data_IF_264925330107
#
_entry.id   IF_264925330107
#
_cell.length_a   1.000
_cell.length_b   1.000
_cell.length_c   1.000
_cell.angle_alpha   90.00
_cell.angle_beta   90.00
_cell.angle_gamma   90.00
#
_symmetry.space_group_name_H-M   'P 1'
#
loop_
_entity.id
_entity.type
_entity.pdbx_description
1 polymer ?
#
# COMPACT_ATOMS: atom_id res chain seq x y z
N UNK A 1 44.00 25.24 1.64
CA UNK A 1 43.06 25.74 0.27
C UNK A 1 42.30 24.75 0.50
N UNK A 2 40.84 24.91 0.67
CA UNK A 2 39.57 24.04 0.62
C UNK A 2 38.65 23.97 -0.69
N UNK A 3 38.72 22.46 -1.11
CA UNK A 3 37.68 22.99 -1.82
C UNK A 3 36.53 21.92 -1.34
N UNK A 4 35.74 22.38 -1.21
CA UNK A 4 34.01 21.86 -0.96
C UNK A 4 33.54 21.75 -1.91
N UNK A 5 33.85 20.10 -2.61
CA UNK A 5 32.40 20.05 -3.88
C UNK A 5 31.08 19.66 -2.95
N UNK A 6 30.20 20.34 -3.35
CA UNK A 6 29.11 20.68 -3.54
C UNK A 6 28.46 19.23 -4.34
N UNK A 7 27.92 18.16 -3.38
CA UNK A 7 27.09 16.97 -3.97
C UNK A 7 25.61 17.83 -3.92
N UNK A 8 24.95 18.64 -4.54
CA UNK A 8 23.54 18.73 -4.79
C UNK A 8 22.99 18.12 -5.17
N UNK A 9 21.99 17.06 -4.63
CA UNK A 9 20.41 17.22 -4.98
C UNK A 9 20.23 15.89 -5.66
N UNK A 10 19.69 14.65 -5.91
CA UNK A 10 18.97 14.08 -6.53
C UNK A 10 17.95 13.74 -5.93
N UNK A 11 16.70 14.61 -5.80
CA UNK A 11 15.34 14.18 -5.40
C UNK A 11 14.63 13.50 -6.57
N UNK A 12 14.60 12.16 -6.52
CA UNK A 12 13.61 11.53 -7.35
C UNK A 12 12.57 11.59 -6.78
N UNK A 13 11.93 12.30 -7.55
CA UNK A 13 10.04 12.26 -7.70
C UNK A 13 9.32 10.83 -7.99
N UNK A 14 9.11 9.68 -7.19
CA UNK A 14 8.30 8.63 -8.03
C UNK A 14 7.07 9.09 -7.08
N UNK A 15 6.32 10.13 -7.25
CA UNK A 15 5.01 10.50 -7.02
C UNK A 15 4.23 10.59 -7.33
N UNK A 16 3.65 10.96 -8.79
CA UNK A 16 2.63 11.83 -9.39
C UNK A 16 2.13 10.91 -10.77
N UNK A 17 1.59 9.92 -11.00
CA UNK A 17 1.27 9.32 -12.14
C UNK A 17 0.06 8.58 -12.12
N UNK A 18 -0.66 8.35 -10.80
CA UNK A 18 -1.49 7.78 -10.87
C UNK A 18 -3.04 8.93 -10.59
N UNK A 19 -2.98 10.15 -10.23
CA UNK A 19 -3.94 10.80 -9.37
C UNK A 19 -4.94 11.41 -10.54
N UNK A 20 -4.70 11.62 -11.75
CA UNK A 20 -4.86 12.46 -12.95
C UNK A 20 -6.10 11.28 -14.12
N UNK A 21 -5.97 10.40 -13.93
CA UNK A 21 -7.42 9.70 -14.62
C UNK A 21 -8.67 9.76 -14.08
N UNK A 22 -8.73 10.41 -12.66
CA UNK A 22 -10.09 10.05 -12.65
C UNK A 22 -10.66 11.15 -12.35
N UNK A 23 -10.36 12.38 -12.89
CA UNK A 23 -11.47 13.38 -13.23
C UNK A 23 -12.12 14.44 -14.31
N UNK A 24 -11.92 13.33 -14.99
CA UNK A 24 -12.40 14.01 -16.63
C UNK A 24 -13.75 13.12 -17.00
N UNK A 25 -14.18 12.40 -16.23
CA UNK A 25 -15.48 11.69 -16.44
C UNK A 25 -16.66 12.49 -15.94
N UNK A 26 -16.82 13.17 -15.06
CA UNK A 26 -17.61 13.69 -14.47
C UNK A 26 -18.82 15.48 -14.91
N UNK A 27 -17.72 15.53 -16.03
CA UNK A 27 -18.10 17.12 -16.79
C UNK A 27 -19.13 16.99 -17.83
N UNK A 28 -19.71 15.70 -18.33
CA UNK A 28 -20.56 15.83 -19.03
C UNK A 28 -22.08 14.90 -18.64
N UNK A 29 -22.76 15.49 -18.08
CA UNK A 29 -24.08 14.72 -18.06
C UNK A 29 -24.95 16.12 -16.83
N UNK A 30 -24.63 17.29 -18.07
CA UNK A 30 -26.07 18.34 -17.52
C UNK A 30 -26.71 18.83 -18.76
N UNK A 31 -27.44 18.34 -19.00
CA UNK A 31 -28.41 19.21 -20.27
C UNK A 31 -29.29 18.18 -20.52
N UNK A 32 -30.47 18.43 -20.90
CA UNK A 32 -31.56 17.68 -21.73
C UNK A 32 -32.79 16.50 -20.36
N UNK A 33 -33.85 17.35 -19.94
CA UNK A 33 -34.64 18.02 -20.67
C UNK A 33 -35.97 18.67 -19.80
N UNK A 34 -36.53 19.74 -20.52
CA UNK A 34 -37.37 20.16 -19.94
C UNK A 34 -38.41 19.95 -20.89
N UNK A 35 -40.07 19.97 -20.02
CA UNK A 35 -41.13 19.69 -20.81
C UNK A 35 -42.00 18.58 -20.74
N UNK A 36 -43.06 18.09 -19.96
CA UNK A 36 -44.49 19.00 -19.93
C UNK A 36 -45.81 17.82 -19.11
N UNK A 37 -46.24 18.66 -18.27
CA UNK A 37 -47.96 18.85 -18.33
C UNK A 37 -48.51 17.60 -18.44
N UNK A 38 -49.73 17.28 -17.28
CA UNK A 38 -50.78 17.21 -17.21
C UNK A 38 -51.43 16.33 -16.54
N UNK A 39 -52.02 16.59 -15.31
CA UNK A 39 -53.25 17.04 -14.79
C UNK A 39 -54.45 15.58 -15.09
N UNK A 40 -54.42 14.92 -13.39
CA UNK A 40 -56.00 14.79 -13.46
C UNK A 40 -56.22 13.36 -12.20
N UNK A 41 -56.61 13.44 -10.97
CA UNK A 41 -57.54 13.48 -10.38
C UNK A 41 -58.53 12.12 -10.44
N UNK A 42 -58.28 11.49 -9.40
CA UNK A 42 -59.10 11.55 -8.17
C UNK A 42 -59.09 10.19 -7.42
N UNK A 43 -59.54 10.39 -6.43
CA UNK A 43 -60.58 9.26 -5.27
C UNK A 43 -59.97 8.08 -5.25
N UNK A 44 -59.71 7.77 -4.06
CA UNK A 44 -60.18 6.95 -2.62
C UNK A 44 -60.09 5.43 -2.32
N UNK A 45 -59.51 5.13 -1.34
CA UNK A 45 -60.16 4.25 -0.23
C UNK A 45 -59.67 3.11 -0.19
N UNK A 46 -58.69 2.80 0.95
CA UNK A 46 -58.63 1.71 2.07
C UNK A 46 -58.24 0.63 1.33
N UNK A 47 -57.57 -0.53 1.99
CA UNK A 47 -57.63 -1.06 3.39
C UNK A 47 -56.11 -2.16 3.28
N UNK A 48 -55.66 -1.86 4.86
CA UNK A 48 -54.72 -3.20 5.27
C UNK A 48 -54.03 -4.09 4.94
N UNK A 49 -52.98 -4.21 4.58
CA UNK A 49 -51.95 -5.56 5.19
C UNK A 49 -50.90 -5.56 4.99
N UNK A 50 -50.62 -5.27 6.34
CA UNK A 50 -49.06 -5.69 6.88
C UNK A 50 -48.11 -7.06 6.05
N UNK A 51 -47.20 -7.04 5.15
CA UNK A 51 -46.15 -7.44 4.86
C UNK A 51 -45.04 -6.93 4.93
N UNK A 52 -44.15 -7.41 6.16
CA UNK A 52 -42.66 -7.01 5.63
C UNK A 52 -41.72 -7.27 4.34
N UNK A 53 -41.60 -5.97 4.13
CA UNK A 53 -40.25 -6.51 3.06
C UNK A 53 -39.32 -5.59 3.59
N UNK A 54 -38.39 -6.46 4.28
CA UNK A 54 -36.98 -5.87 4.46
C UNK A 54 -36.00 -5.73 2.93
N UNK A 55 -36.08 -4.18 3.20
CA UNK A 55 -35.41 -3.90 1.88
C UNK A 55 -33.70 -4.06 2.38
N UNK A 56 -33.63 -4.83 1.32
CA UNK A 56 -32.00 -5.57 0.90
C UNK A 56 -31.38 -4.74 0.35
N UNK A 57 -30.88 -3.11 0.86
CA UNK A 57 -29.82 -2.31 0.45
C UNK A 57 -28.68 -3.32 0.31
N UNK A 58 -28.74 -3.36 -1.24
CA UNK A 58 -27.54 -4.45 -1.77
C UNK A 58 -26.57 -3.07 -2.20
N UNK A 59 -26.36 -2.56 -0.78
CA UNK A 59 -25.15 -1.58 -1.03
C UNK A 59 -23.80 -2.88 -1.74
N UNK A 60 -23.29 -2.64 -3.48
CA UNK A 60 -22.08 -3.31 -3.35
C UNK A 60 -21.00 -3.03 -2.99
N UNK A 61 -20.85 -3.51 -1.57
CA UNK A 61 -19.49 -3.49 -0.92
C UNK A 61 -18.42 -4.18 -1.99
N UNK A 62 -18.27 -4.06 -3.18
CA UNK A 62 -17.14 -5.19 -4.31
C UNK A 62 -15.92 -4.90 -3.24
N UNK A 63 -16.00 -5.76 -2.93
CA UNK A 63 -14.24 -6.75 -3.04
C UNK A 63 -13.50 -5.98 -1.74
N UNK A 64 -13.85 -5.80 -0.70
CA UNK A 64 -12.72 -4.83 -0.21
C UNK A 64 -12.07 -5.94 1.24
N UNK A 65 -13.05 -7.25 1.27
CA UNK A 65 -12.44 -7.91 2.34
C UNK A 65 -10.92 -8.53 2.04
N UNK A 66 -10.27 -8.64 1.01
CA UNK A 66 -8.90 -9.40 0.99
C UNK A 66 -7.89 -8.19 0.73
N UNK A 67 -8.46 -7.04 0.78
CA UNK A 67 -7.46 -6.02 1.07
C UNK A 67 -6.44 -5.93 2.22
N UNK A 68 -5.48 -6.07 2.07
CA UNK A 68 -4.23 -6.47 3.41
C UNK A 68 -4.19 -4.13 4.13
N UNK A 69 -4.66 -3.76 3.46
CA UNK A 69 -3.78 -1.47 3.78
C UNK A 69 -4.87 -1.77 5.14
N UNK A 70 -4.76 -1.37 6.11
CA UNK A 70 -5.46 -0.77 6.83
C UNK A 70 -6.00 -1.99 8.17
N UNK A 71 -5.24 -3.30 7.82
CA UNK A 71 -5.75 -4.25 8.85
C UNK A 71 -4.23 -4.60 9.16
N UNK A 72 -3.92 -5.35 10.55
CA UNK A 72 -3.24 -5.36 11.82
C UNK A 72 -2.32 -6.60 10.36
N UNK A 73 -0.85 -6.55 10.57
CA UNK A 73 0.07 -7.42 9.89
C UNK A 73 -0.11 -9.01 10.78
N UNK A 74 -0.44 -9.62 9.81
CA UNK A 74 0.07 -11.32 10.49
C UNK A 74 1.08 -11.64 11.12
N UNK A 75 0.98 -12.03 12.23
CA UNK A 75 1.97 -12.55 12.97
C UNK A 75 3.15 -12.04 13.60
N UNK A 76 2.60 -10.25 13.80
CA UNK A 76 3.44 -9.26 14.24
C UNK A 76 2.54 -8.66 15.85
N UNK A 77 3.36 -8.85 16.65
CA UNK A 77 3.35 -7.62 17.88
C UNK A 77 3.90 -6.46 17.85
N UNK A 78 2.50 -5.44 18.00
CA UNK A 78 3.30 -4.21 17.80
C UNK A 78 3.75 -3.86 19.02
N UNK A 79 4.70 -3.13 18.29
CA UNK A 79 6.25 -2.73 19.72
C UNK A 79 6.19 -0.54 19.37
N UNK A 80 6.64 -0.15 20.36
CA UNK A 80 6.95 0.55 20.43
C UNK A 80 8.54 1.37 20.43
N UNK A 81 9.10 -0.32 20.72
CA UNK A 81 10.79 -0.14 21.25
C UNK A 81 11.22 -0.31 19.73
N UNK A 82 12.12 1.26 19.83
CA UNK A 82 13.15 1.72 18.48
C UNK A 82 14.18 0.72 18.29
N UNK A 83 14.10 0.11 17.33
CA UNK A 83 15.86 -0.91 16.50
C UNK A 83 16.70 0.50 16.04
N UNK A 84 18.08 0.16 16.68
CA UNK A 84 19.06 1.19 15.81
C UNK A 84 19.58 0.22 14.39
N UNK A 85 18.98 -1.34 14.23
CA UNK A 85 19.61 -1.60 13.33
C UNK A 85 18.65 -2.22 12.42
N UNK A 86 18.74 -2.67 11.37
CA UNK A 86 17.40 -3.75 10.17
C UNK A 86 17.85 -4.80 11.11
N UNK A 87 16.67 -5.33 11.60
CA UNK A 87 16.71 -6.50 12.16
C UNK A 87 15.83 -7.50 11.11
N UNK A 88 16.59 -8.84 10.56
CA UNK A 88 16.63 -9.78 9.88
C UNK A 88 15.39 -11.24 10.09
N UNK A 89 14.53 -11.39 9.66
CA UNK A 89 14.13 -12.55 10.06
C UNK A 89 13.39 -13.36 9.01
N UNK A 90 14.00 -15.10 8.61
CA UNK A 90 13.35 -15.72 7.97
C UNK A 90 12.21 -15.96 7.99
N UNK A 91 11.15 -15.65 7.47
CA UNK A 91 10.19 -16.73 7.75
C UNK A 91 10.07 -17.68 6.95
N UNK A 92 10.45 -17.96 5.67
CA UNK A 92 10.80 -18.61 4.87
C UNK A 92 11.98 -18.84 4.31
N UNK A 93 13.01 -19.80 4.09
CA UNK A 93 14.45 -19.94 3.67
C UNK A 93 13.93 -20.03 2.00
N UNK A 94 14.41 -19.20 1.34
CA UNK A 94 14.34 -19.54 -0.26
C UNK A 94 15.67 -20.93 -0.72
N UNK A 95 15.67 -21.29 -1.72
CA UNK A 95 16.79 -22.08 -2.51
C UNK A 95 17.31 -21.55 -3.69
N UNK A 96 16.28 -20.50 -4.58
CA UNK A 96 16.79 -20.16 -5.76
C UNK A 96 17.66 -19.03 -5.17
N UNK A 97 18.36 -18.53 -6.60
CA UNK A 97 19.40 -17.27 -6.76
C UNK A 97 19.06 -16.28 -5.75
N UNK A 98 20.85 -15.82 -4.72
CA UNK A 98 20.50 -15.27 -3.60
C UNK A 98 20.65 -13.02 -4.02
N UNK A 99 20.33 -12.78 -3.18
CA UNK A 99 20.20 -11.08 -3.54
C UNK A 99 22.12 -11.00 -2.88
N UNK A 100 22.83 -10.25 -3.44
CA UNK A 100 24.57 -10.48 -3.23
C UNK A 100 24.80 -9.24 -3.25
N UNK A 101 24.53 -8.04 -3.92
CA UNK A 101 24.31 -6.69 -4.23
C UNK A 101 23.07 -5.79 -4.50
N UNK A 102 23.33 -4.42 -3.54
CA UNK A 102 22.12 -3.74 -3.58
C UNK A 102 22.06 -3.15 -5.05
N UNK A 103 23.07 -3.24 -6.16
CA UNK A 103 22.82 -3.22 -7.65
C UNK A 103 21.51 -3.89 -8.35
N UNK A 104 21.44 -5.36 -7.72
CA UNK A 104 20.44 -5.86 -8.10
C UNK A 104 19.07 -6.02 -7.99
N UNK A 105 18.42 -5.65 -8.94
CA UNK A 105 17.04 -5.85 -9.48
C UNK A 105 16.24 -6.86 -8.93
N UNK A 106 15.45 -6.69 -8.25
CA UNK A 106 14.79 -7.98 -7.73
C UNK A 106 13.18 -7.75 -7.58
N UNK A 107 12.30 -8.78 -7.96
CA UNK A 107 10.97 -8.90 -8.10
C UNK A 107 10.44 -9.90 -7.29
N UNK A 108 9.43 -8.94 -6.30
CA UNK A 108 8.85 -9.27 -4.71
C UNK A 108 7.35 -9.40 -4.93
N UNK A 109 6.85 -9.64 -3.88
CA UNK A 109 5.65 -8.79 -3.47
C UNK A 109 6.09 -8.59 -1.86
N UNK A 110 5.51 -7.65 -1.44
CA UNK A 110 5.54 -6.81 0.19
C UNK A 110 4.57 -6.36 0.65
N UNK A 111 4.81 -6.48 1.98
CA UNK A 111 3.59 -5.71 2.70
C UNK A 111 4.56 -5.19 3.78
N UNK A 112 3.88 -3.59 3.80
CA UNK A 112 4.57 -2.91 4.55
C UNK A 112 3.72 -2.62 5.92
N UNK A 113 4.38 -2.75 6.91
CA UNK A 113 3.72 -2.05 7.91
C UNK A 113 3.64 -1.05 9.49
N UNK A 114 3.46 -0.33 10.23
CA UNK A 114 4.24 0.32 11.44
C UNK A 114 4.54 -0.69 12.40
N UNK A 115 5.63 -0.29 12.73
CA UNK A 115 5.83 -1.69 14.13
C UNK A 115 5.11 -0.96 15.56
N UNK A 116 5.00 0.42 15.63
CA UNK A 116 3.77 1.17 16.31
C UNK A 116 2.37 0.48 17.03
N UNK A 117 2.08 0.13 15.51
CA UNK A 117 0.43 -0.19 15.56
C UNK A 117 0.48 -1.80 14.40
N UNK A 118 1.25 -1.86 14.32
CA UNK A 118 1.19 -3.79 13.37
C UNK A 118 0.23 -3.02 12.11
N UNK A 119 -0.27 -1.80 12.05
CA UNK A 119 -1.16 -1.62 11.04
C UNK A 119 -0.74 -1.27 9.23
N UNK A 120 -1.00 -1.94 7.90
CA UNK A 120 -0.44 -2.12 6.51
C UNK A 120 -0.64 -0.81 6.81
N UNK A 121 0.09 -0.09 5.97
CA UNK A 121 0.28 0.70 5.26
C UNK A 121 0.03 0.41 3.65
N UNK A 122 0.46 -0.29 3.29
CA UNK A 122 1.00 -1.05 1.88
C UNK A 122 0.92 -2.05 1.37
N UNK A 123 0.43 -2.69 0.52
CA UNK A 123 0.81 -4.32 0.19
C UNK A 123 0.62 -4.25 -1.49
N UNK A 124 1.71 -4.83 -2.03
CA UNK A 124 1.71 -5.32 -3.52
C UNK A 124 0.95 -6.26 -3.53
N UNK A 125 0.48 -6.92 -2.60
CA UNK A 125 -1.02 -8.67 -2.61
C UNK A 125 -2.48 -7.48 -2.78
N UNK A 126 -2.46 -6.47 -2.19
CA UNK A 126 -3.94 -5.49 -2.78
C UNK A 126 -4.09 -5.37 -3.87
N UNK A 127 -2.92 -5.30 -5.21
CA UNK A 127 -3.23 -5.30 -6.46
C UNK A 127 -3.07 -6.43 -7.18
N UNK A 128 -2.44 -7.46 -6.48
CA UNK A 128 -2.09 -9.00 -7.33
C UNK A 128 -0.66 -8.47 -8.24
N UNK A 129 -0.22 -7.93 -8.40
CA UNK A 129 0.98 -7.38 -8.80
C UNK A 129 2.19 -7.51 -8.07
N UNK A 130 3.21 -8.05 -8.13
CA UNK A 130 4.58 -8.15 -7.81
C UNK A 130 5.72 -6.37 -8.31
N UNK A 131 6.27 -6.31 -7.44
CA UNK A 131 7.20 -5.16 -7.66
C UNK A 131 8.48 -5.25 -7.70
N UNK A 132 8.68 -4.61 -9.00
CA UNK A 132 10.42 -4.62 -9.66
C UNK A 132 11.10 -3.39 -9.04
N UNK A 133 12.04 -3.47 -8.57
CA UNK A 133 13.13 -2.69 -8.96
C UNK A 133 14.56 -2.70 -8.50
N UNK A 134 15.37 -1.90 -9.25
CA UNK A 134 17.08 -2.04 -8.67
C UNK A 134 16.56 -1.97 -7.01
N UNK A 135 17.45 -2.98 -6.21
CA UNK A 135 17.36 -2.61 -5.04
C UNK A 135 18.10 -1.48 -4.19
N UNK A 136 19.16 -0.42 -5.15
CA UNK A 136 19.91 0.38 -4.46
C UNK A 136 18.81 1.49 -4.79
N UNK A 137 17.74 2.00 -5.57
CA UNK A 137 16.22 2.50 -5.87
C UNK A 137 15.76 2.69 -3.91
N UNK A 138 15.51 1.80 -3.56
CA UNK A 138 14.30 1.67 -2.49
C UNK A 138 15.35 2.05 -0.53
N UNK A 139 14.54 2.21 -0.02
CA UNK A 139 14.80 2.60 1.74
C UNK A 139 16.52 1.50 1.69
N UNK A 140 17.25 2.57 2.19
CA UNK A 140 18.44 1.65 3.04
C UNK A 140 18.09 0.50 3.60
N UNK A 141 16.93 0.51 4.43
CA UNK A 141 16.69 -0.73 5.26
C UNK A 141 16.73 -2.17 4.20
N UNK A 142 16.29 -1.83 3.21
CA UNK A 142 15.99 -2.73 2.19
C UNK A 142 16.96 -3.39 1.53
N UNK A 143 18.08 -2.05 1.14
CA UNK A 143 19.59 -2.29 0.95
C UNK A 143 20.56 -3.38 1.11
N UNK A 144 20.02 -3.08 2.59
CA UNK A 144 21.39 -4.35 3.87
C UNK A 144 20.11 -5.32 4.04
N UNK A 145 18.92 -5.30 4.14
CA UNK A 145 17.84 -6.22 4.86
C UNK A 145 17.98 -7.73 3.59
N UNK A 146 18.16 -6.82 2.72
CA UNK A 146 17.92 -7.81 1.51
C UNK A 146 18.83 -8.93 1.26
N UNK A 147 20.14 -8.37 1.41
CA UNK A 147 21.11 -9.41 1.37
C UNK A 147 21.45 -10.80 1.95
N UNK A 148 21.70 -11.75 1.02
CA UNK A 148 21.46 -12.50 1.37
C UNK A 148 20.04 -13.52 1.30
N UNK A 149 19.27 -13.16 0.87
CA UNK A 149 18.22 -13.40 0.79
C UNK A 149 17.89 -14.11 -0.73
N UNK A 150 17.50 -15.45 -0.55
CA UNK A 150 17.34 -16.15 -1.72
C UNK A 150 15.87 -16.22 -2.56
N UNK A 151 15.89 -16.18 -3.27
CA UNK A 151 14.37 -16.86 -4.29
C UNK A 151 13.46 -17.75 -3.71
N UNK A 152 12.37 -17.27 -3.11
CA UNK A 152 11.24 -18.45 -2.48
C UNK A 152 11.06 -18.57 -1.36
N UNK A 153 12.25 -17.13 -0.94
CA UNK A 153 12.03 -16.88 0.25
C UNK A 153 10.85 -15.93 0.75
N UNK A 154 10.93 -16.02 2.00
CA UNK A 154 9.83 -14.80 2.59
C UNK A 154 10.89 -14.37 3.83
N UNK A 155 10.83 -13.32 4.26
CA UNK A 155 11.73 -12.62 4.93
C UNK A 155 11.16 -11.04 5.39
N UNK A 156 10.97 -11.61 6.74
CA UNK A 156 10.73 -9.94 7.32
C UNK A 156 11.48 -8.72 7.62
N UNK A 157 11.51 -8.05 7.84
CA UNK A 157 13.09 -6.66 8.26
C UNK A 157 12.08 -5.86 9.40
N UNK A 158 12.37 -5.57 10.13
CA UNK A 158 12.52 -4.53 10.99
C UNK A 158 13.25 -3.68 10.71
N UNK A 159 13.41 -2.28 9.94
CA UNK A 159 14.06 -1.04 9.45
C UNK A 159 13.65 -0.01 10.45
N UNK A 160 14.58 0.64 11.03
CA UNK A 160 14.84 1.48 12.10
C UNK A 160 14.44 3.16 11.45
N UNK A 161 13.50 3.72 11.41
CA UNK A 161 12.88 5.00 11.12
C UNK A 161 14.16 5.92 10.08
N UNK A 162 15.54 5.73 10.71
CA UNK A 162 16.70 6.66 10.02
C UNK A 162 16.89 5.90 8.62
N UNK A 163 16.32 4.72 8.64
CA UNK A 163 16.40 3.78 7.58
C UNK A 163 15.68 3.41 6.37
N UNK A 164 14.53 4.10 6.62
CA UNK A 164 12.93 4.14 6.28
C UNK A 164 12.79 5.56 5.85
N UNK A 165 11.71 6.35 6.15
CA UNK A 165 11.56 7.50 5.48
C UNK A 165 11.36 8.38 6.84
N UNK A 166 11.68 8.09 8.32
CA UNK A 166 11.82 8.88 9.10
C UNK A 166 10.92 9.03 10.00
N UNK A 167 10.79 10.27 10.75
CA UNK A 167 10.00 10.52 11.57
C UNK A 167 8.78 11.95 11.51
N UNK A 168 9.39 12.33 10.54
CA UNK A 168 8.57 13.32 9.88
C UNK A 168 7.04 13.34 9.40
N UNK A 169 6.00 12.99 9.81
CA UNK A 169 4.37 13.03 9.31
C UNK A 169 4.38 13.52 8.46
N UNK A 170 4.86 15.33 8.29
CA UNK A 170 4.62 16.06 7.05
C UNK A 170 5.19 15.62 5.72
N UNK A 171 5.84 14.60 5.48
CA UNK A 171 6.16 14.15 4.28
C UNK A 171 4.92 13.32 3.56
N UNK A 172 3.91 13.09 4.70
CA UNK A 172 2.56 11.91 4.14
C UNK A 172 2.95 10.64 4.16
N UNK A 173 4.13 10.11 4.53
CA UNK A 173 5.00 9.00 4.58
C UNK A 173 4.53 8.01 5.89
N UNK A 174 4.49 7.09 5.59
CA UNK A 174 4.86 5.91 6.84
C UNK A 174 5.99 6.63 7.66
N UNK A 175 5.57 6.95 9.27
CA UNK A 175 7.17 7.32 10.07
C UNK A 175 6.97 6.28 10.80
N UNK A 176 8.27 6.60 11.98
CA UNK A 176 8.69 5.54 13.07
C UNK A 176 9.57 4.50 12.18
N UNK A 177 9.81 3.11 12.83
CA UNK A 177 10.05 1.61 12.58
C UNK A 177 8.84 1.25 11.50
N UNK A 178 9.33 0.54 11.03
CA UNK A 178 8.46 -0.06 9.86
C UNK A 178 8.92 -1.86 9.85
N UNK A 179 7.74 -2.58 9.50
CA UNK A 179 7.92 -3.88 9.25
C UNK A 179 7.69 -3.98 7.76
N UNK A 180 8.32 -5.02 7.18
CA UNK A 180 8.25 -5.42 5.70
C UNK A 180 8.23 -7.07 5.88
N UNK A 181 7.07 -7.30 5.17
CA UNK A 181 7.34 -9.34 4.34
C UNK A 181 7.67 -8.94 3.37
N UNK A 182 8.43 -9.46 2.63
CA UNK A 182 9.04 -9.48 1.53
C UNK A 182 8.43 -11.19 0.93
N UNK A 183 8.37 -11.34 0.05
CA UNK A 183 8.34 -12.60 -0.54
C UNK A 183 8.99 -12.36 -2.06
N UNK A 184 10.53 -13.06 -2.43
CA UNK A 184 11.21 -12.90 -3.06
C UNK A 184 10.63 -13.56 -4.32
N UNK A 185 10.78 -13.57 -5.30
CA UNK A 185 10.05 -14.47 -6.52
C UNK A 185 11.53 -14.27 -8.07
N UNK A 186 12.30 -13.03 -7.82
CA UNK A 186 13.57 -12.74 -8.85
C UNK A 186 14.59 -12.03 -8.21
N UNK A 187 15.45 -12.24 -9.05
CA UNK A 187 16.37 -11.40 -8.75
C UNK A 187 17.49 -11.41 -10.02
N UNK A 188 17.99 -10.10 -10.25
CA UNK A 188 18.64 -10.05 -11.79
C UNK A 188 19.50 -9.02 -11.30
#
# INVERSE_FOLDING_TARGET
>A
MQRFTSFLLALIIFGSAVVSAVFVIQAIRKEQSDETVSTSTDTTTQDTSTTDQSSQNSTQEGNNENMLKGKPLANFTPTTDRVSDVKVEDLTVGTGAEVTSAEQTVTAHYTGARAADGIVFESSKDNGQTFTAPLNNLIAGWQTGMIGMKVGGIRRLTIPAAQAYGDDASTGRPTGDLIFDIELFDVK
#
